data_IF_627133278073
#
_entry.id   IF_627133278073
#
_cell.length_a   1.000
_cell.length_b   1.000
_cell.length_c   1.000
_cell.angle_alpha   90.00
_cell.angle_beta   90.00
_cell.angle_gamma   90.00
#
_symmetry.space_group_name_H-M   'P 1'
#
loop_
_entity.id
_entity.type
_entity.pdbx_description
1 polymer ?
#
# COMPACT_ATOMS: atom_id res chain seq x y z
N UNK A 1 5.77 -8.79 5.54
CA UNK A 1 6.27 -7.43 5.84
C UNK A 1 7.08 -6.45 5.91
N UNK A 2 7.79 -6.74 6.60
CA UNK A 2 9.70 -6.52 7.01
C UNK A 2 10.29 -5.88 5.41
N UNK A 3 10.48 -7.53 4.80
CA UNK A 3 11.36 -7.55 3.68
C UNK A 3 10.74 -6.87 2.43
N UNK A 4 9.02 -6.52 2.50
CA UNK A 4 8.56 -5.58 1.63
C UNK A 4 8.99 -4.12 1.93
N UNK A 5 9.26 -3.72 2.63
CA UNK A 5 9.48 -2.17 3.71
C UNK A 5 10.84 -1.71 3.30
N UNK A 6 11.84 -3.17 3.44
CA UNK A 6 13.37 -2.98 3.29
C UNK A 6 13.18 -2.78 2.05
N UNK A 7 12.63 -3.38 0.55
CA UNK A 7 12.57 -3.02 -0.62
C UNK A 7 12.18 -1.60 -0.84
N UNK A 8 11.41 -1.21 -0.26
CA UNK A 8 10.46 0.36 -0.64
C UNK A 8 11.98 1.19 -0.43
N UNK A 9 12.26 1.23 0.85
CA UNK A 9 13.00 2.04 1.45
C UNK A 9 15.04 1.85 0.30
N UNK A 10 14.99 0.95 -0.12
CA UNK A 10 16.08 0.49 -0.94
C UNK A 10 15.69 1.29 -2.43
N UNK A 11 14.90 0.76 -2.80
CA UNK A 11 14.25 1.30 -3.84
C UNK A 11 14.46 2.93 -4.06
N UNK A 12 13.80 3.59 -2.89
CA UNK A 12 13.56 4.98 -3.00
C UNK A 12 15.21 6.00 -2.90
N UNK A 13 16.17 5.28 -2.43
CA UNK A 13 17.46 5.75 -2.43
C UNK A 13 17.27 6.67 -1.25
N UNK A 14 16.59 6.65 -0.41
CA UNK A 14 16.77 8.02 0.66
C UNK A 14 15.86 9.30 0.13
N UNK A 15 15.20 9.45 -1.38
CA UNK A 15 13.98 10.06 -1.61
C UNK A 15 12.82 10.22 -0.82
N UNK A 16 12.11 11.16 -0.53
CA UNK A 16 10.76 11.22 0.19
C UNK A 16 9.95 9.92 -0.32
N UNK A 17 9.44 9.14 0.03
CA UNK A 17 8.17 8.10 0.23
C UNK A 17 6.94 8.84 0.26
N UNK A 18 5.97 8.41 -0.63
CA UNK A 18 4.57 8.52 -0.38
C UNK A 18 3.60 6.85 -0.81
N UNK A 19 3.46 6.61 0.50
CA UNK A 19 3.60 5.38 0.23
C UNK A 19 1.62 4.81 0.43
N UNK A 20 1.01 4.40 -0.44
CA UNK A 20 -0.30 3.58 -0.30
C UNK A 20 -0.18 2.44 0.52
N UNK A 21 -0.90 2.44 1.37
CA UNK A 21 -0.74 1.28 2.28
C UNK A 21 -2.28 1.03 2.60
N UNK A 22 -2.33 -0.47 2.51
CA UNK A 22 -3.69 -1.38 2.89
C UNK A 22 -4.10 -0.97 4.83
N UNK A 23 -5.06 -1.07 5.11
CA UNK A 23 -5.51 -0.64 6.75
C UNK A 23 -4.82 -0.90 7.44
N UNK A 24 -4.33 -2.55 7.49
CA UNK A 24 -3.69 -3.42 8.55
C UNK A 24 -1.75 -2.80 8.21
N UNK A 25 -1.50 -2.09 7.56
CA UNK A 25 -0.31 -2.47 6.84
C UNK A 25 0.54 -1.22 6.99
N UNK A 26 -0.22 -0.11 7.16
CA UNK A 26 0.29 1.23 7.53
C UNK A 26 0.82 1.50 8.94
N UNK A 27 0.35 0.90 9.83
CA UNK A 27 1.32 0.87 11.45
C UNK A 27 2.84 0.57 11.38
N UNK A 28 2.90 -0.80 10.52
CA UNK A 28 4.44 -0.64 10.66
C UNK A 28 5.30 -0.06 9.76
N UNK A 29 4.97 0.63 8.17
CA UNK A 29 5.59 1.33 7.37
C UNK A 29 5.59 3.04 8.29
N UNK A 30 4.96 3.07 9.11
CA UNK A 30 4.66 4.30 10.21
C UNK A 30 6.37 4.57 11.46
N UNK A 31 6.16 3.17 11.80
CA UNK A 31 6.90 2.54 12.78
C UNK A 31 8.39 2.69 11.73
N UNK A 32 8.64 2.08 10.80
CA UNK A 32 9.78 2.58 10.34
C UNK A 32 9.91 4.22 9.36
N UNK A 33 9.11 4.71 9.85
CA UNK A 33 9.74 6.51 9.67
C UNK A 33 9.21 7.13 8.08
N UNK A 34 8.05 5.53 7.25
CA UNK A 34 7.86 5.89 6.57
C UNK A 34 6.58 6.50 6.28
N UNK A 35 5.96 8.23 6.15
CA UNK A 35 4.54 8.29 5.71
C UNK A 35 3.41 7.13 5.40
N UNK A 36 2.81 6.75 5.43
CA UNK A 36 1.29 5.78 5.13
C UNK A 36 0.19 6.69 4.75
N UNK A 37 -0.80 6.38 3.62
CA UNK A 37 -1.78 6.40 2.86
C UNK A 37 -3.05 6.06 4.03
N UNK A 38 -3.06 4.99 4.75
CA UNK A 38 -3.88 4.54 5.83
C UNK A 38 -3.53 4.01 6.57
N UNK A 39 -3.36 3.57 7.80
CA UNK A 39 -3.37 2.99 8.81
C UNK A 39 -4.57 2.75 9.83
N UNK A 40 -4.33 1.76 10.71
CA UNK A 40 -5.08 1.47 11.72
C UNK A 40 -6.25 2.10 12.74
N UNK A 41 -5.56 3.39 12.96
CA UNK A 41 -6.14 4.80 13.51
C UNK A 41 -7.13 5.35 12.76
N UNK A 42 -8.10 4.37 12.35
CA UNK A 42 -8.82 5.04 11.57
C UNK A 42 -9.08 6.31 11.33
N UNK A 43 -9.61 6.76 12.76
CA UNK A 43 -10.12 8.23 13.31
C UNK A 43 -9.51 9.29 12.59
N UNK A 44 -8.28 9.02 12.82
CA UNK A 44 -7.27 10.31 12.27
C UNK A 44 -7.33 10.83 10.97
N UNK A 45 -7.94 10.01 10.07
CA UNK A 45 -8.55 10.13 8.78
C UNK A 45 -9.41 10.57 8.39
N UNK A 46 -10.72 11.25 9.38
CA UNK A 46 -11.77 11.80 9.45
C UNK A 46 -11.94 12.97 9.73
N UNK A 47 -12.49 14.01 9.28
CA UNK A 47 -12.31 15.02 8.82
C UNK A 47 -12.75 15.97 10.48
N UNK A 48 -13.31 15.65 11.17
CA UNK A 48 -13.39 16.08 12.62
C UNK A 48 -12.03 16.40 13.01
N UNK A 49 -10.96 15.41 12.84
CA UNK A 49 -9.46 15.10 13.72
C UNK A 49 -8.76 15.15 12.86
N UNK A 50 -8.77 14.84 11.03
CA UNK A 50 -7.81 16.11 10.15
C UNK A 50 -8.05 17.18 10.14
N UNK A 51 -8.92 17.64 9.74
CA UNK A 51 -9.70 19.32 9.55
C UNK A 51 -9.56 19.46 8.26
N UNK A 52 -9.41 18.13 7.37
CA UNK A 52 -9.11 18.06 6.07
C UNK A 52 -9.86 17.52 5.24
N UNK A 53 -10.10 15.99 4.14
CA UNK A 53 -10.89 15.60 3.70
C UNK A 53 -11.24 14.47 4.43
N UNK A 54 -12.56 13.66 3.78
CA UNK A 54 -12.36 12.20 4.36
C UNK A 54 -11.82 11.08 3.85
N UNK A 55 -10.59 10.72 4.48
CA UNK A 55 -9.80 9.68 3.99
C UNK A 55 -9.98 9.03 4.15
N UNK A 56 -10.34 8.13 5.55
CA UNK A 56 -11.45 6.94 5.83
C UNK A 56 -11.92 6.79 4.61
N UNK A 57 -13.13 7.39 4.26
CA UNK A 57 -14.48 7.39 3.28
C UNK A 57 -13.96 7.12 1.99
N UNK A 58 -13.16 7.89 1.47
CA UNK A 58 -12.72 7.95 -0.10
C UNK A 58 -11.22 6.16 -0.05
N UNK A 59 -10.98 5.89 1.16
CA UNK A 59 -10.15 4.35 1.24
C UNK A 59 -11.64 3.86 0.81
N UNK A 60 -12.26 3.52 1.83
CA UNK A 60 -13.69 2.51 1.93
C UNK A 60 -13.94 2.35 -0.10
N UNK A 61 -14.31 3.99 -0.22
CA UNK A 61 -15.08 3.79 -1.53
C UNK A 61 -14.41 3.51 -2.42
N UNK A 62 -12.98 3.24 -2.35
CA UNK A 62 -12.13 2.28 -3.30
C UNK A 62 -11.80 0.99 -2.96
N UNK A 63 -11.98 0.53 -2.17
CA UNK A 63 -12.29 -0.95 -1.54
C UNK A 63 -13.53 -1.78 -2.38
N UNK A 64 -14.84 -0.80 -1.71
CA UNK A 64 -16.07 -1.10 -2.47
C UNK A 64 -15.81 -0.64 -4.26
N UNK A 65 -15.00 -0.35 -4.86
CA UNK A 65 -15.15 -0.18 -6.12
C UNK A 65 -15.91 1.09 -6.28
N UNK A 66 -16.17 1.77 -5.95
CA UNK A 66 -17.26 3.34 -6.17
C UNK A 66 -16.28 4.08 -6.34
N UNK A 67 -14.98 4.16 -6.55
CA UNK A 67 -13.92 4.92 -7.43
C UNK A 67 -13.59 4.12 -8.40
N UNK A 68 -12.88 5.14 -9.35
CA UNK A 68 -12.22 4.28 -10.55
C UNK A 68 -10.72 4.48 -9.60
N UNK A 69 -9.45 2.94 -9.83
CA UNK A 69 -8.57 3.24 -9.24
C UNK A 69 -7.59 4.07 -9.93
N UNK A 70 -7.84 4.34 -11.25
CA UNK A 70 -6.14 4.96 -11.81
C UNK A 70 -6.61 6.41 -11.26
N UNK A 71 -8.34 6.93 -11.83
CA UNK A 71 -8.17 8.61 -11.62
C UNK A 71 -7.87 8.50 -9.55
N UNK A 72 -8.05 7.64 -8.79
CA UNK A 72 -8.00 8.06 -7.06
C UNK A 72 -6.28 7.98 -7.71
N UNK A 73 -5.49 6.99 -7.98
CA UNK A 73 -3.90 7.07 -7.79
C UNK A 73 -3.37 8.15 -8.27
N UNK A 74 -3.79 8.63 -9.24
CA UNK A 74 -3.56 9.38 -10.08
C UNK A 74 -3.79 10.95 -9.72
N UNK A 75 -4.80 11.04 -8.28
CA UNK A 75 -5.05 12.15 -7.85
C UNK A 75 -3.91 12.58 -6.84
N UNK A 76 -3.21 11.27 -6.43
CA UNK A 76 -1.87 11.60 -5.73
C UNK A 76 -0.83 11.02 -6.34
N UNK A 77 0.26 11.59 -5.48
CA UNK A 77 1.86 11.73 -5.83
C UNK A 77 2.62 10.71 -5.24
N UNK A 78 2.11 9.42 -5.15
CA UNK A 78 2.09 8.20 -4.36
C UNK A 78 3.24 7.65 -5.16
N UNK A 79 4.80 7.65 -4.45
CA UNK A 79 5.90 7.08 -5.20
C UNK A 79 5.99 5.47 -5.16
N UNK A 80 5.27 4.89 -4.27
CA UNK A 80 5.17 3.14 -3.89
C UNK A 80 3.84 3.25 -3.49
N UNK A 81 3.16 1.88 -3.72
CA UNK A 81 1.84 0.56 -3.24
C UNK A 81 2.52 -0.28 -2.64
N UNK A 82 2.01 -0.55 -1.83
CA UNK A 82 2.42 -1.45 -0.70
C UNK A 82 0.71 -2.36 -0.36
N UNK A 83 0.17 -3.23 -1.59
CA UNK A 83 -0.72 -3.95 -1.52
C UNK A 83 -0.81 -5.21 -0.90
N UNK A 84 -1.75 -5.57 -0.70
CA UNK A 84 -2.28 -7.38 -0.42
C UNK A 84 -3.42 -7.83 -1.16
N UNK A 85 -3.39 -9.70 -1.09
CA UNK A 85 -4.65 -10.21 -1.47
C UNK A 85 -5.44 -10.18 -0.69
N UNK A 86 -6.12 -9.03 0.04
CA UNK A 86 -7.02 -8.38 0.72
C UNK A 86 -8.17 -7.40 -0.06
N UNK A 87 -6.75 -6.61 -0.64
CA UNK A 87 -7.11 -5.56 -1.35
C UNK A 87 -7.27 -5.70 -2.28
N UNK A 88 -8.45 -4.64 -3.28
CA UNK A 88 -8.51 -4.40 -4.92
C UNK A 88 -7.51 -4.34 -5.41
N UNK A 89 -6.64 -3.27 -4.90
CA UNK A 89 -5.28 -2.65 -5.48
C UNK A 89 -4.71 -3.98 -6.24
N UNK A 90 -4.59 -5.07 -5.56
CA UNK A 90 -3.25 -6.30 -5.25
C UNK A 90 -4.26 -6.83 -6.73
N UNK A 91 -5.20 -6.85 -6.90
CA UNK A 91 -5.70 -7.48 -8.63
C UNK A 91 -5.76 -6.50 -9.45
N UNK A 92 -5.57 -5.23 -9.23
CA UNK A 92 -5.24 -3.90 -10.49
C UNK A 92 -4.27 -4.07 -11.08
N UNK A 93 -3.59 -3.45 -10.54
CA UNK A 93 -1.95 -3.23 -10.57
C UNK A 93 -1.15 -4.42 -11.13
N UNK A 94 -1.55 -5.46 -11.22
CA UNK A 94 -0.27 -6.65 -11.96
C UNK A 94 -0.32 -6.23 -13.24
N UNK A 95 -1.72 -5.76 -13.82
CA UNK A 95 -1.56 -5.73 -15.43
C UNK A 95 -1.38 -4.01 -15.97
N UNK A 96 -1.27 -3.19 -15.12
CA UNK A 96 -1.33 -1.59 -15.19
C UNK A 96 0.30 -1.33 -15.57
N UNK A 97 0.55 -0.63 -16.63
CA UNK A 97 1.55 -0.47 -17.49
C UNK A 97 2.52 1.18 -16.43
N UNK A 98 1.54 1.41 -15.69
CA UNK A 98 1.84 2.53 -15.10
C UNK A 98 2.91 2.26 -13.66
N UNK A 99 2.46 0.99 -13.32
CA UNK A 99 3.50 0.56 -12.30
C UNK A 99 3.94 -1.00 -12.52
N UNK A 100 5.93 -0.51 -12.00
CA UNK A 100 6.57 -1.73 -12.28
C UNK A 100 6.54 -2.57 -10.76
N UNK A 101 6.63 -4.06 -11.09
CA UNK A 101 5.90 -4.67 -9.92
C UNK A 101 7.66 -4.84 -9.75
N UNK A 102 7.90 -4.21 -8.00
CA UNK A 102 9.25 -4.56 -7.37
C UNK A 102 9.45 -5.66 -7.29
N UNK A 103 8.56 -6.56 -6.42
CA UNK A 103 8.23 -7.70 -5.44
C UNK A 103 7.20 -8.15 -5.13
N UNK A 104 6.70 -9.66 -5.36
CA UNK A 104 5.93 -10.19 -5.24
C UNK A 104 5.71 -11.90 -3.88
N UNK A 105 5.65 -11.32 -2.81
CA UNK A 105 5.70 -12.82 -1.55
C UNK A 105 5.14 -13.64 -1.90
N UNK A 106 4.31 -13.99 -2.82
CA UNK A 106 3.81 -15.27 -3.67
C UNK A 106 4.88 -15.77 -4.27
N UNK A 107 6.03 -15.08 -4.86
CA UNK A 107 7.03 -15.94 -5.64
C UNK A 107 8.35 -16.21 -4.87
N UNK A 108 8.33 -15.44 -3.52
CA UNK A 108 9.33 -15.31 -2.51
C UNK A 108 9.89 -16.72 -2.15
N UNK A 109 10.23 -17.53 -2.73
CA UNK A 109 10.77 -19.08 -1.92
C UNK A 109 11.35 -18.72 -0.77
N UNK A 110 12.36 -17.48 -0.21
CA UNK A 110 13.25 -16.95 0.90
C UNK A 110 12.61 -17.09 1.84
N UNK A 111 11.41 -16.53 1.99
CA UNK A 111 10.08 -16.65 3.12
C UNK A 111 9.94 -18.55 3.65
N UNK A 112 10.10 -18.18 5.14
CA UNK A 112 9.77 -19.11 6.23
C UNK A 112 8.41 -19.51 6.26
N UNK A 113 8.11 -20.54 5.31
CA UNK A 113 7.01 -20.85 5.49
C UNK A 113 6.28 -20.98 6.89
N UNK A 114 5.27 -19.93 7.69
CA UNK A 114 4.99 -20.31 8.98
C UNK A 114 3.90 -21.46 8.84
N UNK A 115 4.39 -23.07 10.28
CA UNK A 115 3.38 -23.79 10.27
C UNK A 115 2.73 -23.41 11.06
N UNK A 116 0.98 -22.56 11.16
CA UNK A 116 0.02 -22.12 11.62
C UNK A 116 -0.44 -21.71 11.02
N UNK A 117 -1.75 -21.95 11.64
CA UNK A 117 -3.22 -21.94 10.68
C UNK A 117 -3.47 -20.21 10.76
N UNK A 118 -2.35 -19.16 10.54
CA UNK A 118 -2.50 -17.89 10.13
C UNK A 118 -2.66 -17.94 8.49
N UNK A 119 -3.30 -17.57 7.36
CA UNK A 119 -3.81 -17.63 6.29
C UNK A 119 -2.54 -16.34 5.95
N UNK A 120 -1.39 -17.04 5.31
CA UNK A 120 -0.27 -16.24 4.66
C UNK A 120 -0.99 -15.20 3.86
N UNK A 121 -0.51 -13.84 4.35
CA UNK A 121 -1.07 -12.43 3.53
C UNK A 121 -0.18 -12.41 2.28
N UNK A 122 -0.56 -12.40 1.46
CA UNK A 122 0.33 -12.33 0.08
C UNK A 122 0.45 -10.67 0.17
N UNK A 123 2.00 -10.10 -0.20
CA UNK A 123 2.42 -8.57 -0.52
C UNK A 123 2.60 -8.69 -1.94
N UNK A 124 2.40 -7.62 -2.63
CA UNK A 124 2.90 -6.48 -3.46
C UNK A 124 3.70 -5.57 -3.73
N UNK A 125 4.56 -5.01 -4.27
CA UNK A 125 5.25 -3.67 -4.18
C UNK A 125 5.24 -3.23 -5.49
N UNK A 126 4.88 -2.24 -5.49
CA UNK A 126 4.99 -1.27 -6.44
C UNK A 126 5.52 -0.22 -6.76
N UNK A 127 6.38 0.49 -7.79
CA UNK A 127 6.73 1.71 -7.77
C UNK A 127 6.17 2.17 -9.23
N UNK A 128 5.35 3.61 -9.06
CA UNK A 128 4.93 3.73 -9.64
C UNK A 128 5.68 4.95 -10.75
N UNK A 129 5.49 4.44 -11.99
CA UNK A 129 6.64 5.17 -13.29
C UNK A 129 6.01 6.71 -13.55
N UNK A 130 6.41 7.30 -12.77
CA UNK A 130 6.23 8.95 -12.97
C UNK A 130 6.29 9.15 -14.34
N UNK A 131 5.82 9.73 -15.10
CA UNK A 131 5.88 10.83 -16.57
C UNK A 131 7.03 11.59 -15.95
#
# INVERSE_FOLDING_TARGET
MKKSVDIIEEDSAGKPIQLWTGYNDGPYAEFRGIPCYMDTRAEVFIPKLNHQKNVFHEYVSLLYGRLDYRDFLASYHFTHLLTSDIDPLYTYLLKDPNYTLLYDSDTDETLEKQNGENVEKHYRIYKYNQR
#
